data_IF_132618507996
#
_entry.id   IF_132618507996
#
_cell.length_a   1.000
_cell.length_b   1.000
_cell.length_c   1.000
_cell.angle_alpha   90.00
_cell.angle_beta   90.00
_cell.angle_gamma   90.00
#
_symmetry.space_group_name_H-M   'P 1'
#
loop_
_entity.id
_entity.type
_entity.pdbx_description
1 polymer ?
#
# COMPACT_ATOMS: atom_id res chain seq x y z
N UNK A 1 -7.75 -8.17 10.44
CA UNK A 1 -7.04 -7.67 8.94
C UNK A 1 -5.72 -7.12 9.67
N UNK A 2 -4.96 -6.97 9.24
CA UNK A 2 -3.73 -6.58 8.83
C UNK A 2 -2.75 -6.22 8.09
N UNK A 3 -1.84 -5.45 8.41
CA UNK A 3 -0.83 -4.69 6.86
C UNK A 3 0.12 -4.69 7.36
N UNK A 4 0.85 -4.62 5.81
CA UNK A 4 2.64 -5.11 5.50
C UNK A 4 2.70 -3.98 5.02
N UNK A 5 4.17 -3.73 4.91
CA UNK A 5 4.71 -2.43 4.60
C UNK A 5 6.19 -2.97 4.50
N UNK A 6 7.05 -2.87 2.90
CA UNK A 6 8.24 -3.08 2.22
C UNK A 6 8.65 -1.58 2.22
N UNK A 7 10.25 -1.31 2.42
CA UNK A 7 11.04 -0.54 2.52
C UNK A 7 12.68 -0.87 2.74
N UNK A 8 13.27 0.10 2.28
CA UNK A 8 15.12 -0.43 1.80
C UNK A 8 15.15 -0.02 3.28
N UNK A 9 14.77 0.92 4.23
CA UNK A 9 15.38 1.72 5.57
C UNK A 9 14.48 1.37 6.27
N UNK A 10 15.33 1.19 7.53
CA UNK A 10 14.49 1.16 8.80
C UNK A 10 14.40 2.89 9.15
N UNK A 11 13.20 3.42 9.31
CA UNK A 11 12.83 4.70 9.01
C UNK A 11 11.77 5.10 10.19
N UNK A 12 11.69 5.48 11.23
CA UNK A 12 10.55 6.01 12.42
C UNK A 12 9.36 6.40 11.21
N UNK A 13 9.09 6.97 10.23
CA UNK A 13 8.47 7.54 9.47
C UNK A 13 7.49 6.59 8.72
N UNK A 14 7.66 5.02 8.65
CA UNK A 14 7.08 3.77 8.24
C UNK A 14 6.39 3.02 9.37
N UNK A 15 6.95 3.47 11.02
CA UNK A 15 6.09 2.86 11.93
C UNK A 15 5.35 4.22 12.44
N UNK A 16 4.78 5.30 12.12
CA UNK A 16 3.98 6.23 12.12
C UNK A 16 2.94 5.96 11.12
N UNK A 17 3.32 5.99 9.87
CA UNK A 17 2.61 5.50 8.58
C UNK A 17 1.87 3.95 9.15
N UNK A 18 2.30 2.80 9.32
CA UNK A 18 1.52 2.21 10.26
C UNK A 18 0.69 2.44 11.32
N UNK A 19 1.00 2.61 12.48
CA UNK A 19 0.38 3.06 13.45
C UNK A 19 -1.24 4.01 12.49
N UNK A 20 -1.00 4.85 11.97
CA UNK A 20 -1.98 5.68 11.24
C UNK A 20 -2.86 4.93 10.17
N UNK A 21 -2.25 4.46 9.75
CA UNK A 21 -3.43 3.26 8.71
C UNK A 21 -4.06 2.56 9.91
N UNK A 22 -3.47 1.42 11.06
CA UNK A 22 -3.94 0.95 11.89
C UNK A 22 -4.73 1.76 12.42
N UNK A 23 -4.84 2.45 12.89
CA UNK A 23 -5.72 3.87 13.86
C UNK A 23 -6.82 3.85 13.25
N UNK A 24 -7.20 4.50 11.73
CA UNK A 24 -7.84 4.48 10.61
C UNK A 24 -8.77 3.22 10.27
N UNK A 25 -7.90 2.31 10.20
CA UNK A 25 -9.05 0.91 9.69
C UNK A 25 -9.72 0.45 11.32
N UNK A 26 -8.99 1.09 12.79
CA UNK A 26 -9.53 0.34 13.62
C UNK A 26 -11.20 0.81 14.26
N UNK A 27 -10.99 2.17 13.25
CA UNK A 27 -12.38 2.84 13.89
C UNK A 27 -13.57 2.55 13.83
N UNK A 28 -14.90 3.59 14.47
CA UNK A 28 -16.47 3.08 14.37
C UNK A 28 -16.36 2.75 12.69
N UNK A 29 -16.27 3.58 11.69
CA UNK A 29 -16.48 3.72 10.51
C UNK A 29 -15.98 3.75 9.38
N UNK A 30 -14.28 3.84 9.64
CA UNK A 30 -13.50 3.64 8.65
C UNK A 30 -12.94 2.08 8.83
N UNK A 31 -12.96 1.47 7.66
CA UNK A 31 -12.84 -0.15 7.39
C UNK A 31 -11.58 0.09 5.88
N UNK A 32 -10.40 -0.38 5.99
CA UNK A 32 -9.60 0.11 5.15
C UNK A 32 -10.19 -1.21 4.32
N UNK A 33 -9.60 -1.66 3.11
CA UNK A 33 -9.28 -2.83 2.84
C UNK A 33 -9.09 -2.65 0.80
N UNK A 34 -9.08 -4.13 0.60
CA UNK A 34 -8.02 -3.96 -1.15
C UNK A 34 -8.78 -3.05 -1.77
N UNK A 35 -7.97 -2.17 -2.58
CA UNK A 35 -8.23 -1.09 -3.49
C UNK A 35 -8.67 0.52 -2.71
N UNK A 36 -8.23 0.58 -1.47
CA UNK A 36 -8.43 1.57 -0.87
C UNK A 36 -7.01 2.35 -0.65
N UNK A 37 -7.03 3.86 -0.89
CA UNK A 37 -6.00 4.36 -0.69
C UNK A 37 -6.29 5.06 0.38
N UNK A 38 -5.28 5.36 0.77
CA UNK A 38 -4.83 6.20 2.07
C UNK A 38 -4.01 7.49 1.71
N UNK A 39 -4.12 8.79 1.84
CA UNK A 39 -3.04 9.74 2.36
C UNK A 39 -2.39 9.87 3.27
N UNK A 40 -1.07 9.55 3.23
CA UNK A 40 -0.07 9.97 4.11
C UNK A 40 -0.24 11.50 4.77
N UNK A 41 -0.56 12.41 3.95
CA UNK A 41 -0.42 13.58 4.43
C UNK A 41 1.59 14.40 3.99
N UNK A 42 2.47 13.35 3.31
CA UNK A 42 3.56 13.49 3.54
C UNK A 42 4.00 12.46 2.80
N UNK A 43 5.57 12.66 2.26
CA UNK A 43 5.81 11.67 0.95
C UNK A 43 6.22 10.26 2.31
N UNK A 44 5.96 8.86 1.33
CA UNK A 44 6.21 7.88 2.43
C UNK A 44 7.73 7.73 2.92
N UNK A 45 8.35 8.64 1.98
CA UNK A 45 10.29 8.33 2.94
C UNK A 45 10.21 9.92 2.07
N UNK A 46 11.63 10.27 3.10
CA UNK A 46 12.47 11.78 2.40
C UNK A 46 12.51 11.94 1.05
N UNK A 47 11.96 13.06 0.43
CA UNK A 47 12.39 13.43 -1.00
C UNK A 47 11.11 12.30 -2.43
N UNK A 48 10.94 11.38 -2.04
CA UNK A 48 9.91 10.36 -3.01
C UNK A 48 8.61 11.32 -2.91
N UNK A 49 8.53 11.07 -4.64
CA UNK A 49 6.89 11.59 -4.76
C UNK A 49 5.77 10.78 -4.67
N UNK A 50 5.87 9.27 -4.15
CA UNK A 50 4.96 8.61 -3.18
C UNK A 50 4.37 9.35 -1.93
N UNK A 51 3.28 9.83 -1.70
CA UNK A 51 3.09 10.38 -0.75
C UNK A 51 1.40 9.52 -0.04
N UNK A 52 0.86 8.74 -0.94
CA UNK A 52 -0.06 8.00 -0.29
C UNK A 52 0.28 6.36 -0.33
N UNK A 53 -0.49 5.93 0.21
CA UNK A 53 -0.69 4.07 -0.01
C UNK A 53 -1.72 3.42 -0.55
N UNK A 54 -1.83 2.78 -1.68
CA UNK A 54 -2.95 1.86 -2.54
C UNK A 54 -2.34 0.59 -1.31
N UNK A 55 -3.89 0.21 -0.95
CA UNK A 55 -3.82 -1.04 -0.49
C UNK A 55 -4.24 -2.35 -1.26
N UNK A 56 -3.49 -3.21 -1.49
CA UNK A 56 -2.82 -3.92 -2.53
C UNK A 56 -2.88 -5.26 -1.97
N UNK A 57 -3.00 -6.26 -2.70
CA UNK A 57 -2.40 -7.80 -2.04
C UNK A 57 -0.74 -7.96 -1.87
N UNK A 58 -0.28 -8.73 -1.25
CA UNK A 58 1.01 -8.84 -0.88
C UNK A 58 1.61 -9.38 -1.92
N UNK A 59 1.89 -9.10 -3.20
CA UNK A 59 2.18 -9.15 -4.33
C UNK A 59 4.01 -9.66 -4.14
N UNK A 60 4.58 -9.18 -3.36
CA UNK A 60 6.05 -9.68 -2.99
C UNK A 60 6.39 -11.01 -2.39
N UNK A 61 4.90 -11.29 -1.64
CA UNK A 61 5.39 -12.62 -0.68
C UNK A 61 4.47 -13.94 -1.22
N UNK A 62 3.93 -13.37 -2.19
CA UNK A 62 3.00 -14.29 -2.90
C UNK A 62 1.71 -14.49 -2.23
N UNK A 63 0.76 -15.70 -2.46
CA UNK A 63 -0.54 -15.45 -2.19
C UNK A 63 -0.98 -16.23 -0.81
N UNK A 64 0.31 -17.28 -0.49
CA UNK A 64 0.04 -17.73 0.69
C UNK A 64 0.09 -16.90 1.95
N UNK A 65 1.01 -15.98 1.71
CA UNK A 65 1.25 -14.82 2.72
C UNK A 65 -0.12 -14.13 2.92
N UNK A 66 -0.87 -13.84 1.83
CA UNK A 66 -2.47 -13.16 2.06
C UNK A 66 -3.20 -13.43 3.10
N UNK A 67 -3.13 -14.77 3.65
CA UNK A 67 -4.06 -15.40 4.70
C UNK A 67 -3.15 -16.04 5.70
N UNK A 68 -3.07 -15.51 6.99
CA UNK A 68 -2.03 -16.16 8.15
C UNK A 68 -3.80 -16.80 8.94
N UNK A 69 -3.76 -17.92 9.14
CA UNK A 69 -4.70 -18.28 9.64
C UNK A 69 -4.20 -19.11 11.17
N UNK A 70 -4.86 -19.80 12.20
CA UNK A 70 -4.91 -20.49 13.60
C UNK A 70 -6.09 -20.97 13.97
N UNK A 71 -5.88 -22.08 15.06
CA UNK A 71 -6.92 -22.54 15.54
C UNK A 71 -8.31 -21.68 16.24
N UNK A 72 -9.31 -21.14 15.35
CA UNK A 72 -10.48 -20.65 15.76
C UNK A 72 -10.01 -19.12 14.89
N UNK A 73 -9.50 -18.81 14.35
CA UNK A 73 -9.92 -17.77 13.32
C UNK A 73 -8.80 -17.59 12.27
N UNK A 74 -8.75 -16.79 11.34
CA UNK A 74 -7.87 -16.01 10.30
C UNK A 74 -7.52 -14.65 10.55
N UNK A 75 -6.66 -13.96 9.36
CA UNK A 75 -6.69 -12.81 9.10
C UNK A 75 -5.88 -12.85 8.16
N UNK A 76 -6.57 -11.21 7.21
CA UNK A 76 -6.11 -11.46 5.66
C UNK A 76 -4.55 -9.99 6.23
N UNK A 77 -3.76 -10.20 5.40
CA UNK A 77 -2.84 -9.47 5.31
C UNK A 77 -2.64 -8.81 4.22
N UNK A 78 -2.49 -7.31 4.11
CA UNK A 78 -2.70 -6.38 2.74
C UNK A 78 -1.80 -5.96 2.64
N UNK A 79 -0.98 -5.15 1.50
CA UNK A 79 0.23 -4.25 1.04
C UNK A 79 0.09 -3.04 1.17
N UNK A 80 1.09 -2.04 1.90
CA UNK A 80 0.33 -0.47 2.01
C UNK A 80 1.59 -0.34 0.78
N UNK A 81 1.24 -0.31 -0.73
CA UNK A 81 2.16 -0.12 -1.73
C UNK A 81 2.28 1.54 -2.04
N UNK A 82 3.39 2.27 -1.97
CA UNK A 82 3.28 3.65 -2.22
C UNK A 82 3.07 4.10 -3.39
N UNK A 83 2.56 5.44 -3.62
CA UNK A 83 1.91 5.21 -4.86
C UNK A 83 1.70 6.83 -5.20
N UNK A 84 1.93 7.27 -6.66
CA UNK A 84 2.04 8.67 -6.74
C UNK A 84 0.60 9.58 -6.71
N UNK A 85 0.54 10.87 -6.93
CA UNK A 85 -0.89 11.62 -7.14
C UNK A 85 -1.92 11.03 -8.47
N UNK A 86 -0.59 11.24 -9.52
CA UNK A 86 -1.31 10.72 -10.73
C UNK A 86 -2.18 9.31 -10.72
N UNK A 87 -0.93 8.28 -10.52
CA UNK A 87 -1.41 6.89 -10.35
C UNK A 87 -2.81 6.38 -9.33
N UNK A 88 -3.50 7.62 -8.53
CA UNK A 88 -4.15 7.45 -7.79
C UNK A 88 -5.39 7.83 -8.75
N UNK A 89 -4.88 9.64 -9.34
CA UNK A 89 -5.64 9.84 -10.42
C UNK A 89 -6.44 8.99 -11.58
N UNK A 90 -4.94 8.10 -11.87
CA UNK A 90 -5.51 6.53 -12.92
C UNK A 90 -6.41 5.80 -12.30
N UNK A 91 -6.36 5.40 -10.87
CA UNK A 91 -7.11 4.63 -10.35
C UNK A 91 -8.30 5.15 -10.30
N UNK A 92 -8.59 5.86 -9.76
CA UNK A 92 -10.57 6.48 -9.68
C UNK A 92 -10.27 6.57 -10.84
N UNK A 93 -10.01 6.88 -11.89
CA UNK A 93 -10.82 7.38 -13.47
C UNK A 93 -10.70 6.13 -14.48
N UNK A 94 -9.86 4.96 -14.09
CA UNK A 94 -9.86 3.79 -14.87
C UNK A 94 -9.93 2.64 -14.27
N UNK A 95 -9.62 2.41 -12.89
CA UNK A 95 -9.40 1.58 -12.09
C UNK A 95 -8.64 0.64 -11.52
N UNK A 96 -8.48 -0.21 -10.75
CA UNK A 96 -7.40 -0.96 -10.43
C UNK A 96 -6.47 -1.46 -11.10
N UNK A 97 -7.56 -2.61 -11.82
CA UNK A 97 -6.61 -3.62 -12.96
C UNK A 97 -6.10 -2.72 -14.27
N UNK A 98 -6.66 -1.45 -14.59
CA UNK A 98 -5.66 -0.71 -15.43
C UNK A 98 -4.45 -0.36 -14.63
N UNK A 99 -4.14 0.14 -13.65
CA UNK A 99 -3.07 0.80 -12.96
C UNK A 99 -2.15 -0.66 -12.54
N UNK A 100 -2.75 -1.59 -11.99
CA UNK A 100 -1.61 -2.65 -11.88
C UNK A 100 -0.98 -3.57 -12.93
N UNK A 101 -1.89 -3.48 -13.96
CA UNK A 101 -1.29 -3.73 -15.47
C UNK A 101 0.36 -2.75 -15.79
N UNK A 102 -0.09 -1.41 -15.60
CA UNK A 102 0.74 -0.81 -15.79
C UNK A 102 2.56 -0.62 -14.81
N UNK A 103 1.76 -0.68 -13.50
CA UNK A 103 2.86 -1.86 -12.52
C UNK A 103 3.43 -2.57 -12.99
N UNK A 104 2.85 -3.50 -13.74
CA UNK A 104 3.34 -5.09 -14.13
C UNK A 104 4.29 -4.84 -15.43
N UNK A 105 3.42 -3.97 -16.53
CA UNK A 105 4.48 -3.76 -17.42
C UNK A 105 5.58 -2.51 -17.46
N UNK A 106 5.41 -1.91 -16.30
CA UNK A 106 6.72 -0.86 -16.14
C UNK A 106 7.75 -1.96 -15.10
N UNK A 107 7.38 -3.04 -14.48
CA UNK A 107 8.15 -3.72 -13.49
C UNK A 107 8.66 -2.64 -12.69
N UNK A 108 7.47 -2.10 -11.74
CA UNK A 108 8.11 -1.17 -10.37
C UNK A 108 8.83 -1.43 -9.69
N UNK A 109 9.84 -1.17 -9.44
CA UNK A 109 10.89 -1.30 -7.97
C UNK A 109 9.86 -0.60 -6.95
N UNK A 110 8.96 -1.05 -5.94
CA UNK A 110 8.27 -1.06 -5.16
C UNK A 110 8.81 -0.40 -3.69
N UNK A 111 10.19 -0.78 -3.68
CA UNK A 111 10.84 -0.37 -2.61
C UNK A 111 12.22 0.70 -2.79
N UNK A 112 11.99 1.36 -3.81
CA UNK A 112 12.55 2.49 -4.09
C UNK A 112 12.16 3.69 -4.08
N UNK A 113 12.31 4.48 -2.85
CA UNK A 113 11.63 5.66 -2.94
C UNK A 113 11.41 6.98 -3.94
N UNK A 114 12.65 6.74 -4.98
CA UNK A 114 12.68 7.77 -5.99
C UNK A 114 12.05 6.99 -7.33
N UNK A 115 11.46 6.14 -7.68
CA UNK A 115 10.61 5.01 -8.29
C UNK A 115 10.30 6.13 -9.25
N UNK A 116 9.75 6.52 -10.43
CA UNK A 116 8.87 7.07 -11.05
C UNK A 116 8.12 6.42 -11.40
N UNK A 117 6.88 7.30 -11.41
CA UNK A 117 5.31 7.57 -11.92
C UNK A 117 5.19 6.39 -13.07
N UNK A 118 3.93 5.83 -13.03
CA UNK A 118 3.82 4.91 -14.27
C UNK A 118 3.46 5.85 -15.41
N UNK A 119 2.25 6.73 -14.75
CA UNK A 119 1.48 7.95 -16.14
C UNK A 119 2.57 8.77 -16.01
#
# INVERSE_FOLDING_TARGET
MEFVLTAQTDDWQHLESMTMVAYYHAGPHQRLGHSHVVPIGRPWVADSACDRYLISLPYPFGPDFEVCAWDGGHTRILWLLPITAAERDLLMNVGLEALESLFDEKEIDYIDPHRPSVI
#
